data_IF_665143520167
#
_entry.id   IF_665143520167
#
_cell.length_a   1.000
_cell.length_b   1.000
_cell.length_c   1.000
_cell.angle_alpha   90.00
_cell.angle_beta   90.00
_cell.angle_gamma   90.00
#
_symmetry.space_group_name_H-M   'P 1'
#
loop_
_entity.id
_entity.type
_entity.pdbx_description
1 polymer ?
#
# COMPACT_ATOMS: atom_id res chain seq x y z
N UNK A 1 -15.23 20.01 3.52
CA UNK A 1 -14.06 19.11 3.34
C UNK A 1 -14.87 17.69 3.33
N UNK A 2 -15.47 17.21 2.25
CA UNK A 2 -15.53 16.20 1.59
C UNK A 2 -14.71 15.52 0.70
N UNK A 3 -13.93 16.11 0.29
CA UNK A 3 -12.81 15.48 -0.88
C UNK A 3 -11.84 14.94 -0.90
N UNK A 4 -11.29 14.66 1.01
CA UNK A 4 -10.12 14.06 0.62
C UNK A 4 -10.30 12.23 1.52
N UNK A 5 -11.57 12.06 1.88
CA UNK A 5 -12.31 10.49 1.72
C UNK A 5 -11.83 10.13 0.88
N UNK A 6 -13.11 11.12 -0.06
CA UNK A 6 -13.20 10.13 -2.12
C UNK A 6 -11.76 9.79 -2.37
N UNK A 7 -10.95 10.30 -2.65
CA UNK A 7 -9.03 10.27 -3.08
C UNK A 7 -9.06 8.83 -2.35
N UNK A 8 -8.93 8.99 -1.37
CA UNK A 8 -8.17 7.58 -0.83
C UNK A 8 -8.98 6.23 -0.95
N UNK A 9 -10.59 6.29 -1.05
CA UNK A 9 -10.61 5.30 -1.20
C UNK A 9 -10.78 4.63 -2.61
N UNK A 10 -10.88 5.82 -3.81
CA UNK A 10 -10.61 5.81 -4.89
C UNK A 10 -9.04 4.89 -5.22
N UNK A 11 -7.90 5.11 -4.50
CA UNK A 11 -7.16 4.75 -4.47
C UNK A 11 -6.73 3.57 -4.41
N UNK A 12 -7.64 2.99 -3.10
CA UNK A 12 -7.71 1.79 -2.26
C UNK A 12 -8.86 0.44 -3.10
N UNK A 13 -9.47 1.21 -3.73
CA UNK A 13 -10.34 0.49 -4.65
C UNK A 13 -9.55 0.33 -5.91
N UNK A 14 -9.00 1.01 -6.35
CA UNK A 14 -7.89 0.74 -7.63
C UNK A 14 -6.61 -0.24 -7.60
N UNK A 15 -6.19 -0.20 -6.16
CA UNK A 15 -5.19 -1.17 -5.62
C UNK A 15 -5.83 -2.57 -5.62
N UNK A 16 -7.11 -2.83 -5.66
CA UNK A 16 -7.72 -4.61 -5.87
C UNK A 16 -8.53 -4.34 -4.17
N UNK A 17 -8.25 -3.82 -3.30
CA UNK A 17 -8.61 -3.92 -2.42
C UNK A 17 -10.74 -3.71 -1.90
N UNK A 18 -10.91 -4.74 -1.25
CA UNK A 18 -12.46 -5.10 -1.16
C UNK A 18 -12.87 -3.32 -0.89
N UNK A 19 -14.32 -2.97 -0.88
CA UNK A 19 -15.29 -2.09 -0.72
C UNK A 19 -14.78 -2.15 0.38
N UNK A 20 -14.90 -3.21 1.39
CA UNK A 20 -15.06 -3.14 2.71
C UNK A 20 -13.71 -2.76 3.76
N UNK A 21 -13.03 -3.01 2.89
CA UNK A 21 -11.40 -3.15 3.33
C UNK A 21 -10.78 -1.47 3.21
N UNK A 22 -11.73 -1.20 1.99
CA UNK A 22 -11.00 0.34 1.33
C UNK A 22 -11.91 1.29 2.28
N UNK A 23 -12.97 0.77 2.72
CA UNK A 23 -13.63 1.73 3.49
C UNK A 23 -13.20 1.99 4.60
N UNK A 24 -12.63 0.91 5.54
CA UNK A 24 -12.02 0.87 6.96
C UNK A 24 -11.06 1.73 6.92
N UNK A 25 -9.85 1.54 5.92
CA UNK A 25 -8.64 1.90 5.51
C UNK A 25 -8.83 3.25 5.88
N UNK A 26 -9.74 3.76 4.57
CA UNK A 26 -10.40 5.23 4.85
C UNK A 26 -10.72 5.95 6.17
N UNK A 27 -11.30 5.36 6.78
CA UNK A 27 -12.10 5.59 7.98
C UNK A 27 -10.82 5.87 9.39
N UNK A 28 -10.07 4.65 8.76
CA UNK A 28 -8.45 5.02 9.68
C UNK A 28 -7.85 5.73 9.75
N UNK A 29 -7.54 6.10 8.45
CA UNK A 29 -6.98 7.54 7.77
C UNK A 29 -7.27 8.81 8.16
N UNK A 30 -8.63 9.03 7.78
CA UNK A 30 -9.01 9.84 8.76
C UNK A 30 -9.33 10.49 9.71
N UNK A 31 -9.49 8.90 10.64
CA UNK A 31 -9.45 9.30 12.35
C UNK A 31 -8.26 9.54 12.59
N UNK A 32 -6.72 8.98 12.14
CA UNK A 32 -5.57 9.93 12.03
C UNK A 32 -5.35 10.81 12.14
N UNK A 33 -6.04 11.81 10.53
CA UNK A 33 -5.76 13.19 10.13
C UNK A 33 -6.60 14.11 11.14
N UNK A 34 -7.75 13.57 11.43
CA UNK A 34 -8.29 14.65 12.05
C UNK A 34 -8.73 14.95 14.00
N UNK A 35 -7.57 14.40 14.57
CA UNK A 35 -6.80 14.73 15.81
C UNK A 35 -7.29 14.12 17.00
N UNK A 36 -6.44 12.80 16.98
CA UNK A 36 -5.85 12.20 18.34
C UNK A 36 -4.14 12.62 18.76
N UNK A 37 -3.77 13.56 18.94
CA UNK A 37 -2.71 13.92 19.48
C UNK A 37 -1.99 12.32 19.92
N UNK A 38 -2.44 11.63 20.53
CA UNK A 38 -1.28 10.48 20.37
C UNK A 38 -1.35 8.87 19.36
N UNK A 39 -1.93 9.27 18.32
CA UNK A 39 -2.20 8.08 17.30
C UNK A 39 -1.49 8.57 16.11
N UNK A 40 -1.03 9.80 15.73
CA UNK A 40 -0.33 10.35 14.35
C UNK A 40 0.97 9.58 14.36
N UNK A 41 1.99 9.66 15.60
CA UNK A 41 2.86 8.51 15.34
C UNK A 41 3.16 7.43 15.16
N UNK A 42 2.17 6.42 15.38
CA UNK A 42 2.33 4.99 14.80
C UNK A 42 1.38 4.78 13.67
N UNK A 43 0.36 5.67 13.59
CA UNK A 43 -0.27 5.91 11.75
C UNK A 43 1.20 6.32 10.99
N UNK A 44 1.78 7.10 10.97
CA UNK A 44 3.04 7.19 10.20
C UNK A 44 4.13 6.28 10.18
N UNK A 45 4.21 5.77 11.29
CA UNK A 45 5.34 3.88 11.26
C UNK A 45 4.65 3.10 10.66
N UNK A 46 3.25 2.88 10.77
CA UNK A 46 2.94 2.04 9.93
C UNK A 46 2.79 2.11 8.90
N UNK A 47 2.49 3.37 8.01
CA UNK A 47 2.87 3.84 6.77
C UNK A 47 4.46 3.26 6.07
N UNK A 48 5.21 3.53 6.95
CA UNK A 48 6.78 3.71 6.66
C UNK A 48 7.19 1.91 6.60
N UNK A 49 5.96 1.29 7.55
CA UNK A 49 6.66 -0.52 7.28
C UNK A 49 5.88 -0.48 6.19
N UNK A 50 5.02 -0.33 5.77
CA UNK A 50 4.22 -1.17 4.81
C UNK A 50 4.88 -0.69 3.25
N UNK A 51 5.90 0.76 3.22
CA UNK A 51 6.60 1.23 2.29
C UNK A 51 7.89 0.60 1.82
N UNK A 52 7.96 -0.11 3.02
CA UNK A 52 9.07 -0.94 2.81
C UNK A 52 9.11 -2.26 2.95
N UNK A 53 8.13 -3.24 2.93
CA UNK A 53 7.29 -4.10 2.63
C UNK A 53 7.14 -4.25 1.16
N UNK A 54 6.40 -3.54 0.63
CA UNK A 54 6.02 -2.88 -0.93
C UNK A 54 7.53 -2.57 -1.68
N UNK A 55 8.36 -1.83 -0.98
CA UNK A 55 9.86 -2.24 -1.55
C UNK A 55 10.45 -3.33 -1.65
N UNK A 56 10.40 -3.97 -0.74
CA UNK A 56 11.23 -5.38 -0.53
C UNK A 56 10.31 -6.49 -1.52
N UNK A 57 9.25 -6.57 -1.60
CA UNK A 57 8.25 -7.30 -2.72
C UNK A 57 9.03 -7.13 -4.11
N UNK A 58 8.59 -5.41 -4.21
CA UNK A 58 9.04 -4.99 -5.46
C UNK A 58 10.43 -5.68 -6.18
N UNK A 59 11.37 -5.45 -5.09
CA UNK A 59 12.68 -6.10 -5.48
C UNK A 59 12.81 -7.63 -5.98
N UNK A 60 12.10 -8.65 -4.90
CA UNK A 60 11.82 -9.45 -5.27
C UNK A 60 11.42 -10.17 -6.41
N UNK A 61 10.21 -9.74 -6.91
CA UNK A 61 9.77 -9.89 -8.20
C UNK A 61 10.55 -9.54 -9.26
N UNK A 62 11.18 -8.26 -9.07
CA UNK A 62 12.72 -8.16 -10.31
C UNK A 62 13.38 -8.86 -10.24
N UNK A 63 14.06 -9.73 -9.61
CA UNK A 63 15.20 -10.69 -9.65
C UNK A 63 14.33 -12.24 -9.93
N UNK A 64 13.06 -12.28 -9.52
CA UNK A 64 12.08 -13.25 -9.90
C UNK A 64 12.14 -13.28 -11.21
N UNK A 65 11.65 -12.37 -12.02
CA UNK A 65 11.64 -11.75 -13.54
C UNK A 65 12.89 -11.91 -14.40
N UNK A 66 13.87 -11.29 -13.61
CA UNK A 66 15.41 -11.35 -14.03
C UNK A 66 15.84 -12.77 -14.51
N UNK A 67 16.08 -14.14 -13.30
CA UNK A 67 15.97 -15.34 -13.01
C UNK A 67 15.29 -16.10 -14.27
N UNK A 68 13.87 -15.27 -14.06
CA UNK A 68 13.07 -16.84 -15.12
C UNK A 68 13.24 -16.24 -16.85
N UNK A 69 13.54 -14.80 -16.83
CA UNK A 69 14.42 -14.64 -18.49
C UNK A 69 16.11 -15.37 -18.39
N UNK A 70 16.45 -15.48 -17.34
CA UNK A 70 18.05 -15.89 -17.84
C UNK A 70 17.58 -17.54 -18.05
N UNK A 71 16.80 -17.89 -17.38
CA UNK A 71 16.86 -19.36 -17.85
C UNK A 71 15.94 -19.39 -19.28
N UNK A 72 14.74 -18.85 -19.95
CA UNK A 72 14.59 -19.00 -20.91
C UNK A 72 15.42 -18.64 -22.07
N UNK A 73 16.43 -17.56 -21.89
CA UNK A 73 17.44 -17.46 -22.69
C UNK A 73 18.73 -18.72 -22.91
N UNK A 74 18.55 -19.31 -21.56
CA UNK A 74 19.67 -20.42 -21.81
C UNK A 74 19.20 -22.35 -22.19
N UNK A 75 17.67 -22.26 -22.20
CA UNK A 75 17.02 -23.01 -22.83
C UNK A 75 16.30 -22.41 -24.27
N UNK A 76 17.96 -22.84 -25.44
CA UNK A 76 17.34 -22.82 -26.73
C UNK A 76 16.81 -24.11 -27.15
#
# INVERSE_FOLDING_TARGET
MKIVSGRLYGALRSAGLSDEDSLAATEEVAGCMLGSRGRSSSCNQNLLALSRELKQLQWTLFLQLLLLLSILVLLP
#
